data_IF_930663051595
#
_entry.id   IF_930663051595
#
_cell.length_a   1.000
_cell.length_b   1.000
_cell.length_c   1.000
_cell.angle_alpha   90.00
_cell.angle_beta   90.00
_cell.angle_gamma   90.00
#
_symmetry.space_group_name_H-M   'P 1'
#
loop_
_entity.id
_entity.type
_entity.pdbx_description
1 polymer ?
#
# COMPACT_ATOMS: atom_id res chain seq x y z
N UNK A 1 -13.95 -9.56 18.86
CA UNK A 1 -13.32 -8.68 18.13
C UNK A 1 -11.89 -9.83 18.63
N UNK A 2 -11.35 -9.47 16.90
CA UNK A 2 -10.42 -10.64 16.17
C UNK A 2 -9.86 -9.65 15.58
N UNK A 3 -8.44 -10.57 15.34
CA UNK A 3 -6.89 -10.17 14.39
C UNK A 3 -6.69 -11.04 12.99
N UNK A 4 -6.07 -10.33 12.04
CA UNK A 4 -6.12 -10.84 11.08
C UNK A 4 -5.42 -12.69 10.96
N UNK A 5 -4.88 -13.09 11.95
CA UNK A 5 -5.24 -14.77 11.73
C UNK A 5 -6.33 -15.37 12.08
N UNK A 6 -6.99 -15.11 12.63
CA UNK A 6 -8.29 -15.25 12.68
C UNK A 6 -9.58 -15.39 11.72
N UNK A 7 -9.01 -14.36 11.09
CA UNK A 7 -9.77 -13.90 10.15
C UNK A 7 -9.59 -14.40 8.61
N UNK A 8 -8.65 -15.08 8.91
CA UNK A 8 -8.02 -16.40 7.99
C UNK A 8 -7.99 -17.39 7.83
N UNK A 9 -9.10 -17.67 9.29
CA UNK A 9 -9.45 -19.10 9.59
C UNK A 9 -10.39 -19.09 10.45
N UNK A 10 -11.95 -18.55 9.89
CA UNK A 10 -12.97 -18.78 10.59
C UNK A 10 -13.69 -20.04 10.02
N UNK A 11 -14.24 -20.96 11.07
CA UNK A 11 -15.19 -22.08 10.37
C UNK A 11 -16.47 -21.99 9.58
N UNK A 12 -17.03 -20.64 9.80
CA UNK A 12 -18.19 -19.91 9.37
C UNK A 12 -18.42 -18.84 8.90
N UNK A 13 -18.86 -18.16 7.84
CA UNK A 13 -19.14 -17.02 7.38
C UNK A 13 -20.03 -16.71 8.33
N UNK A 14 -19.60 -14.67 8.80
CA UNK A 14 -20.37 -14.39 9.42
C UNK A 14 -21.32 -13.65 8.10
N UNK A 15 -22.54 -13.00 9.11
CA UNK A 15 -23.53 -12.12 8.27
C UNK A 15 -22.92 -10.75 7.93
N UNK A 16 -22.20 -10.38 9.02
CA UNK A 16 -21.69 -8.99 9.24
C UNK A 16 -20.62 -9.02 9.73
N UNK A 17 -19.94 -7.99 9.26
CA UNK A 17 -18.46 -7.75 9.86
C UNK A 17 -18.25 -6.11 9.81
N UNK A 18 -18.18 -5.61 10.97
CA UNK A 18 -17.14 -4.60 11.36
C UNK A 18 -15.60 -4.41 10.61
N UNK A 19 -15.05 -3.62 9.71
CA UNK A 19 -13.49 -3.99 9.51
C UNK A 19 -12.90 -3.10 10.44
N UNK A 20 -11.83 -2.35 11.44
CA UNK A 20 -11.33 -1.24 11.38
C UNK A 20 -10.15 -0.94 11.41
N UNK A 21 -9.80 -0.09 10.56
CA UNK A 21 -8.36 0.32 9.90
C UNK A 21 -8.71 0.00 8.61
N UNK A 22 -7.96 0.90 7.27
CA UNK A 22 -8.34 0.34 5.96
C UNK A 22 -6.31 0.80 5.29
N UNK A 23 -5.74 0.11 6.09
CA UNK A 23 -4.28 -0.03 5.59
C UNK A 23 -4.57 -1.94 4.34
N UNK A 24 -3.57 -1.52 3.67
CA UNK A 24 -3.62 -3.09 3.04
C UNK A 24 -4.43 -4.35 3.63
N UNK A 25 -3.83 -4.68 4.75
CA UNK A 25 -4.81 -5.41 5.35
C UNK A 25 -6.18 -5.69 5.67
N UNK A 26 -6.80 -4.22 6.46
CA UNK A 26 -7.81 -4.10 6.30
C UNK A 26 -8.76 -3.91 5.32
N UNK A 27 -8.18 -3.12 4.02
CA UNK A 27 -8.99 -3.41 2.43
C UNK A 27 -9.05 -4.64 1.98
N UNK A 28 -7.85 -5.11 2.31
CA UNK A 28 -7.65 -7.04 1.62
C UNK A 28 -9.00 -8.32 2.00
N UNK A 29 -9.19 -7.91 3.35
CA UNK A 29 -9.87 -8.87 4.42
C UNK A 29 -11.33 -7.97 3.90
N UNK A 30 -11.59 -6.57 3.91
CA UNK A 30 -12.89 -6.08 3.75
C UNK A 30 -13.66 -6.56 2.54
N UNK A 31 -12.21 -6.63 1.55
CA UNK A 31 -12.72 -6.62 0.13
C UNK A 31 -12.60 -8.21 -0.04
N UNK A 32 -12.49 -9.19 0.54
CA UNK A 32 -12.52 -11.05 0.63
C UNK A 32 -13.96 -11.31 0.72
N UNK A 33 -14.26 -10.48 2.37
CA UNK A 33 -15.53 -10.99 3.20
C UNK A 33 -16.50 -10.47 2.59
N UNK A 34 -16.58 -9.28 1.87
CA UNK A 34 -17.59 -8.82 1.30
C UNK A 34 -17.64 -9.34 -0.41
N UNK A 35 -17.08 -9.92 -1.17
CA UNK A 35 -16.49 -10.67 -2.28
C UNK A 35 -17.68 -11.66 -1.82
N UNK A 36 -17.49 -12.51 -0.82
CA UNK A 36 -18.39 -13.63 -0.24
C UNK A 36 -19.44 -13.38 0.38
N UNK A 37 -20.00 -12.19 0.61
CA UNK A 37 -21.46 -11.44 0.38
C UNK A 37 -21.69 -11.67 2.02
N UNK A 38 -20.33 -11.24 2.67
CA UNK A 38 -20.44 -10.59 4.08
C UNK A 38 -21.13 -9.01 4.13
N UNK A 39 -22.01 -8.44 4.78
CA UNK A 39 -22.40 -7.42 5.13
C UNK A 39 -21.12 -6.49 5.85
N UNK A 40 -20.23 -6.09 4.82
CA UNK A 40 -19.33 -5.40 5.18
C UNK A 40 -19.03 -3.68 5.70
N UNK A 41 -18.76 -3.14 6.62
CA UNK A 41 -18.46 -1.81 7.03
C UNK A 41 -16.98 -1.82 7.57
N UNK A 42 -16.32 -1.16 6.51
CA UNK A 42 -15.06 -0.54 6.80
C UNK A 42 -15.09 0.64 7.42
N UNK A 43 -14.16 0.77 8.68
CA UNK A 43 -13.97 2.29 9.08
C UNK A 43 -12.34 2.37 9.26
N UNK A 44 -12.53 3.56 9.14
CA UNK A 44 -11.13 4.00 8.83
C UNK A 44 -11.12 5.77 9.35
N UNK A 45 -10.12 5.66 10.55
CA UNK A 45 -9.87 7.53 11.08
C UNK A 45 -9.33 8.42 10.01
N UNK A 46 -8.87 7.86 9.48
CA UNK A 46 -7.97 9.09 8.56
C UNK A 46 -8.82 9.60 6.97
N UNK A 47 -8.69 10.56 6.47
CA UNK A 47 -9.75 10.85 5.32
C UNK A 47 -9.96 9.65 4.18
N UNK A 48 -9.13 9.28 4.29
CA UNK A 48 -9.26 8.32 2.92
C UNK A 48 -8.76 7.08 3.20
N UNK A 49 -9.36 5.75 2.15
CA UNK A 49 -8.86 4.62 2.86
C UNK A 49 -7.39 4.50 2.09
N UNK A 50 -6.42 3.01 2.25
CA UNK A 50 -5.45 2.93 2.03
C UNK A 50 -4.27 3.94 2.21
N UNK A 51 -4.59 4.87 3.65
CA UNK A 51 -4.57 6.30 3.42
C UNK A 51 -2.42 6.91 3.38
N UNK A 52 -2.00 5.79 3.11
CA UNK A 52 -0.53 5.95 2.15
C UNK A 52 -0.50 6.34 1.27
N UNK A 53 -1.02 5.75 0.17
CA UNK A 53 -1.58 5.42 -1.15
C UNK A 53 -1.88 7.28 -1.76
N UNK A 54 -1.38 7.73 -2.62
CA UNK A 54 -1.85 8.34 -3.65
C UNK A 54 -3.60 8.98 -3.61
N UNK A 55 -4.01 10.23 -3.05
CA UNK A 55 -5.23 10.48 -2.91
C UNK A 55 -6.07 9.93 -3.93
N UNK A 56 -5.62 9.69 -5.30
CA UNK A 56 -6.44 9.62 -6.01
C UNK A 56 -6.67 8.21 -6.53
N UNK A 57 -5.74 7.15 -6.02
CA UNK A 57 -5.94 5.86 -5.81
C UNK A 57 -6.71 5.78 -4.88
N UNK A 58 -6.54 6.03 -3.66
CA UNK A 58 -7.71 6.15 -2.45
C UNK A 58 -9.24 6.14 -2.48
N UNK A 59 -9.24 7.62 -3.50
CA UNK A 59 -10.76 8.33 -4.10
C UNK A 59 -11.05 6.72 -4.68
N UNK A 60 -10.76 6.33 -6.37
CA UNK A 60 -10.94 5.49 -6.90
C UNK A 60 -11.45 4.18 -5.96
N UNK A 61 -10.45 3.48 -4.99
CA UNK A 61 -11.13 2.30 -4.54
C UNK A 61 -11.96 2.22 -4.13
N UNK A 62 -12.51 4.06 -2.94
CA UNK A 62 -13.44 3.98 -2.55
C UNK A 62 -14.78 3.85 -3.06
N UNK A 63 -14.59 4.36 -4.15
CA UNK A 63 -15.79 4.09 -4.87
C UNK A 63 -16.07 2.86 -5.73
N UNK A 64 -14.66 1.65 -6.17
CA UNK A 64 -15.48 0.44 -6.18
C UNK A 64 -15.67 -0.43 -5.07
N UNK A 65 -15.12 0.17 -3.88
CA UNK A 65 -15.82 -0.75 -2.48
C UNK A 65 -17.48 -0.31 -2.58
N UNK A 66 -17.88 1.07 -2.80
CA UNK A 66 -18.92 1.59 -2.68
C UNK A 66 -20.04 0.62 -3.53
N UNK A 67 -19.51 0.68 -4.59
CA UNK A 67 -20.14 0.03 -6.01
C UNK A 67 -20.22 -1.14 -6.04
N UNK A 68 -19.56 -2.29 -4.75
CA UNK A 68 -19.35 -3.45 -4.57
C UNK A 68 -20.44 -3.48 -2.92
N UNK A 69 -21.21 -2.63 -2.77
CA UNK A 69 -22.30 -2.29 -1.32
C UNK A 69 -21.87 -2.25 -0.22
N UNK A 70 -20.01 -2.29 -0.41
CA UNK A 70 -19.61 -2.59 1.12
C UNK A 70 -19.76 -0.76 1.33
N UNK A 71 -20.12 -0.48 2.95
CA UNK A 71 -19.63 0.21 3.53
C UNK A 71 -18.95 1.02 3.99
N UNK A 72 -18.70 2.06 3.28
CA UNK A 72 -17.11 3.05 3.91
C UNK A 72 -17.11 4.47 5.04
N UNK A 73 -16.79 4.15 5.69
CA UNK A 73 -16.52 5.35 6.93
C UNK A 73 -15.61 5.66 7.02
N UNK A 74 -14.93 7.11 6.59
CA UNK A 74 -13.56 7.41 6.47
C UNK A 74 -13.82 8.72 7.49
N UNK A 75 -12.76 9.37 8.10
CA UNK A 75 -13.03 10.28 9.10
C UNK A 75 -13.47 9.77 10.39
N UNK A 76 -13.62 8.43 10.51
CA UNK A 76 -14.40 8.07 11.67
C UNK A 76 -13.73 6.98 12.62
N UNK A 77 -13.62 7.19 13.64
CA UNK A 77 -13.58 6.21 14.96
C UNK A 77 -14.45 5.44 15.62
N UNK A 78 -13.85 4.48 15.80
CA UNK A 78 -14.41 3.40 16.77
C UNK A 78 -14.18 3.49 18.20
N UNK A 79 -15.04 3.60 18.81
CA UNK A 79 -15.08 4.60 20.36
C UNK A 79 -15.23 3.30 21.36
N UNK A 80 -16.04 2.31 21.12
CA UNK A 80 -16.01 0.97 22.23
C UNK A 80 -16.70 0.04 21.07
N UNK A 81 -16.80 -1.67 21.31
CA UNK A 81 -17.17 -2.62 21.32
C UNK A 81 -18.11 -3.32 21.92
N UNK A 82 -19.00 -3.39 22.40
CA UNK A 82 -20.15 -4.28 23.24
C UNK A 82 -20.05 -5.78 22.74
N UNK A 83 -19.66 -6.89 23.24
CA UNK A 83 -19.64 -7.82 23.15
C UNK A 83 -20.39 -9.07 23.92
N UNK A 84 -20.97 -8.50 25.02
CA UNK A 84 -21.97 -9.03 26.02
C UNK A 84 -22.93 -10.08 25.32
N UNK A 85 -23.90 -9.76 24.25
CA UNK A 85 -24.63 -10.15 23.28
C UNK A 85 -24.10 -11.30 22.45
N UNK A 86 -24.93 -11.68 21.79
CA UNK A 86 -24.54 -12.83 20.26
C UNK A 86 -24.19 -12.16 18.95
N UNK A 87 -23.65 -10.88 19.81
CA UNK A 87 -22.53 -10.31 18.15
C UNK A 87 -22.11 -9.08 18.91
N UNK A 88 -21.61 -8.42 17.96
CA UNK A 88 -20.73 -6.53 18.44
C UNK A 88 -21.64 -6.02 18.34
N UNK A 89 -21.49 -4.64 19.52
CA UNK A 89 -22.45 -3.06 18.82
C UNK A 89 -21.27 -2.22 18.92
N UNK A 90 -20.85 -1.58 17.72
CA UNK A 90 -19.65 -1.11 17.62
C UNK A 90 -20.09 0.53 17.83
N UNK A 91 -19.95 1.43 18.71
CA UNK A 91 -19.97 2.86 18.76
C UNK A 91 -18.67 3.40 18.03
N UNK A 92 -19.36 4.37 16.59
CA UNK A 92 -18.69 4.65 15.88
C UNK A 92 -18.78 6.09 15.83
N UNK A 93 -17.95 7.36 16.38
CA UNK A 93 -17.47 8.60 15.92
C UNK A 93 -17.53 8.75 14.69
N UNK A 94 -18.53 9.87 13.92
CA UNK A 94 -17.86 9.81 12.42
C UNK A 94 -18.38 11.80 12.29
N UNK A 95 -18.15 12.51 11.48
CA UNK A 95 -18.24 14.02 11.02
C UNK A 95 -19.49 14.17 11.35
N UNK A 96 -20.63 13.48 10.72
CA UNK A 96 -22.35 13.82 11.02
C UNK A 96 -22.54 13.30 12.75
N UNK A 97 -21.52 12.96 13.56
CA UNK A 97 -22.06 12.33 15.01
C UNK A 97 -22.18 11.02 15.22
N UNK A 98 -22.22 10.48 16.11
CA UNK A 98 -22.17 8.66 16.94
C UNK A 98 -22.99 8.21 15.94
N UNK A 99 -23.02 7.18 15.87
CA UNK A 99 -23.49 5.52 15.43
C UNK A 99 -23.54 4.55 16.11
N UNK A 100 -24.35 3.89 16.01
CA UNK A 100 -23.89 2.27 16.86
C UNK A 100 -24.24 1.19 15.70
N UNK A 101 -23.19 0.46 15.24
CA UNK A 101 -23.04 0.00 14.07
C UNK A 101 -23.57 -1.99 14.74
N UNK A 102 -24.20 -2.60 14.45
CA UNK A 102 -24.42 -3.90 14.98
C UNK A 102 -23.49 -5.26 13.68
N UNK A 103 -22.69 -5.69 14.37
CA UNK A 103 -22.18 -6.97 13.45
C UNK A 103 -21.85 -8.13 13.90
N UNK A 104 -21.83 -9.13 13.58
CA UNK A 104 -21.31 -10.72 14.22
C UNK A 104 -20.19 -10.69 14.65
N UNK A 105 -19.23 -9.82 13.82
CA UNK A 105 -17.66 -9.62 14.43
C UNK A 105 -17.41 -8.27 13.80
N UNK A 106 -16.34 -8.18 14.60
CA UNK A 106 -14.91 -6.97 14.16
C UNK A 106 -13.80 -7.33 14.16
N UNK A 107 -13.10 -6.90 13.02
CA UNK A 107 -11.96 -7.28 12.65
C UNK A 107 -10.72 -6.08 13.29
N UNK A 108 -10.09 -5.99 14.00
CA UNK A 108 -9.43 -4.90 14.55
C UNK A 108 -7.62 -4.87 12.96
N UNK A 109 -7.76 -3.84 12.53
CA UNK A 109 -6.81 -4.24 11.01
C UNK A 109 -6.10 -2.70 11.38
N UNK A 110 -6.23 -2.07 12.51
CA UNK A 110 -5.27 -0.75 12.85
C UNK A 110 -4.03 -0.81 12.86
N UNK A 111 -3.31 -1.93 12.30
CA UNK A 111 -1.41 -1.54 12.06
C UNK A 111 -1.08 -2.89 12.87
N UNK A 112 0.28 -3.16 13.15
CA UNK A 112 1.09 -3.87 13.67
C UNK A 112 2.42 -3.42 14.28
N UNK A 113 2.94 -3.89 15.59
CA UNK A 113 3.83 -3.95 16.28
C UNK A 113 5.04 -4.68 16.13
N UNK A 114 6.07 -4.19 16.62
CA UNK A 114 7.07 -5.17 16.51
C UNK A 114 6.80 -6.16 18.04
N UNK A 115 7.71 -7.37 17.22
CA UNK A 115 7.82 -8.16 18.83
C UNK A 115 9.04 -8.43 19.47
N UNK A 116 8.82 -7.44 20.21
CA UNK A 116 10.31 -7.53 20.92
C UNK A 116 10.81 -7.89 22.60
N UNK A 117 9.62 -8.40 22.75
CA UNK A 117 9.15 -8.63 24.07
C UNK A 117 9.88 -9.88 24.84
N UNK A 118 10.66 -9.81 25.72
CA UNK A 118 11.30 -11.44 26.74
C UNK A 118 12.36 -11.73 25.30
N UNK A 119 13.05 -11.28 24.76
CA UNK A 119 14.20 -11.69 23.26
C UNK A 119 15.69 -11.17 24.29
N UNK A 120 15.54 -10.45 24.96
CA UNK A 120 16.84 -9.97 25.82
C UNK A 120 17.33 -9.08 25.21
N UNK A 121 16.68 -8.53 24.76
CA UNK A 121 17.48 -7.24 24.00
C UNK A 121 18.47 -6.08 25.07
N UNK A 122 17.50 -6.22 26.11
CA UNK A 122 17.92 -5.22 27.14
C UNK A 122 19.25 -5.65 28.18
N UNK A 123 19.44 -7.08 27.73
CA UNK A 123 20.49 -7.99 28.53
C UNK A 123 21.60 -7.90 27.75
N UNK A 124 21.71 -7.55 26.20
CA UNK A 124 22.72 -7.34 25.35
C UNK A 124 22.97 -6.03 25.29
N UNK A 125 22.54 -4.72 25.74
CA UNK A 125 22.39 -3.68 25.59
C UNK A 125 21.98 -3.17 24.15
N UNK A 126 20.96 -3.78 23.60
CA UNK A 126 20.50 -3.39 22.20
C UNK A 126 19.27 -2.17 22.19
N UNK A 127 20.10 -1.19 21.56
CA UNK A 127 19.42 0.35 21.47
C UNK A 127 18.23 0.23 20.82
N UNK A 128 17.00 0.34 21.29
CA UNK A 128 15.60 0.17 20.95
C UNK A 128 14.94 1.73 20.98
N UNK A 129 14.61 2.26 19.62
CA UNK A 129 14.24 3.72 19.47
C UNK A 129 12.61 3.78 18.70
N UNK A 130 11.78 4.37 19.24
CA UNK A 130 10.32 4.07 18.97
C UNK A 130 9.64 2.74 18.95
N UNK A 131 10.08 2.09 19.57
CA UNK A 131 9.58 0.37 19.86
C UNK A 131 10.22 -0.19 18.39
N UNK A 132 11.21 0.21 17.75
CA UNK A 132 12.10 -0.37 16.95
C UNK A 132 13.45 -0.67 17.13
N UNK A 133 13.78 -1.56 16.78
CA UNK A 133 16.04 -2.03 17.15
C UNK A 133 16.36 -0.86 15.74
N UNK A 134 17.19 0.03 16.51
CA UNK A 134 18.47 1.08 15.90
C UNK A 134 19.17 0.08 15.45
N UNK A 135 19.27 -0.02 14.23
CA UNK A 135 20.43 -0.39 13.06
C UNK A 135 21.05 1.20 12.26
N UNK A 136 22.26 0.36 11.92
CA UNK A 136 22.63 1.00 10.29
C UNK A 136 21.91 0.92 8.94
N UNK A 137 22.98 1.22 7.69
CA UNK A 137 22.05 0.97 6.73
C UNK A 137 22.79 -0.40 6.19
N UNK A 138 23.50 -0.83 6.75
CA UNK A 138 23.57 -2.39 6.56
C UNK A 138 22.75 -3.15 7.85
N UNK A 139 21.95 -3.08 8.78
CA UNK A 139 21.23 -3.39 9.48
C UNK A 139 21.96 -3.72 10.90
N UNK A 140 23.28 -3.31 11.00
CA UNK A 140 24.07 -3.37 11.95
C UNK A 140 23.22 -2.70 13.36
N UNK A 141 23.44 -3.53 14.89
CA UNK A 141 23.12 -2.62 15.84
C UNK A 141 24.17 -1.95 16.44
N UNK A 142 23.98 -1.74 17.51
CA UNK A 142 24.71 -0.57 18.53
C UNK A 142 25.82 -1.76 18.92
N UNK A 143 25.53 -2.69 18.90
CA UNK A 143 26.43 -4.23 19.63
C UNK A 143 26.87 -5.33 18.59
N UNK A 144 28.58 -4.96 18.63
CA UNK A 144 29.27 -5.94 17.79
C UNK A 144 28.62 -7.45 17.80
N UNK A 145 28.62 -7.37 15.98
CA UNK A 145 28.21 -8.96 16.01
C UNK A 145 26.56 -9.22 15.84
N UNK A 146 25.95 -8.24 16.49
CA UNK A 146 24.48 -8.22 16.26
C UNK A 146 23.65 -7.63 15.48
N UNK A 147 22.95 -8.27 14.76
CA UNK A 147 22.31 -7.27 13.93
C UNK A 147 20.46 -7.77 13.75
N UNK A 148 19.80 -6.97 13.14
CA UNK A 148 18.62 -6.52 13.20
C UNK A 148 17.45 -6.94 11.80
N UNK A 149 16.70 -7.07 11.31
CA UNK A 149 15.86 -6.80 10.06
C UNK A 149 14.44 -7.06 10.09
N UNK A 150 13.97 -6.59 8.86
CA UNK A 150 12.55 -6.74 8.91
C UNK A 150 11.89 -5.27 9.68
N UNK A 151 10.28 -6.44 10.37
CA UNK A 151 9.62 -5.54 10.96
C UNK A 151 9.86 -5.09 12.19
N UNK A 152 10.81 -5.66 12.72
CA UNK A 152 11.48 -4.76 14.00
C UNK A 152 12.56 -3.23 13.95
N UNK A 153 13.25 -3.32 12.91
CA UNK A 153 13.29 -1.93 11.90
C UNK A 153 12.55 -0.68 11.72
N UNK A 154 13.31 0.46 11.16
CA UNK A 154 12.86 1.08 10.94
C UNK A 154 12.86 1.06 9.33
N UNK A 155 11.24 1.78 8.68
CA UNK A 155 10.81 1.07 7.27
C UNK A 155 9.82 1.03 6.97
N UNK A 156 9.39 0.25 6.07
CA UNK A 156 8.41 -0.48 6.27
C UNK A 156 8.51 -2.05 6.36
N UNK A 157 7.27 -2.36 7.08
CA UNK A 157 7.02 -3.75 7.45
C UNK A 157 6.63 -4.44 6.26
N UNK A 158 7.32 -5.13 5.22
CA UNK A 158 6.60 -5.99 4.29
C UNK A 158 7.92 -6.66 4.34
N UNK A 159 7.44 -8.00 3.57
CA UNK A 159 8.19 -9.05 3.23
C UNK A 159 9.28 -8.99 2.16
N UNK A 160 9.35 -7.97 1.44
CA UNK A 160 10.12 -8.30 0.16
C UNK A 160 10.97 -6.96 0.84
N UNK A 161 11.10 -6.22 1.85
CA UNK A 161 11.99 -5.43 2.43
C UNK A 161 12.36 -6.22 3.34
N UNK A 162 11.97 -6.94 3.93
CA UNK A 162 12.72 -7.76 5.26
C UNK A 162 13.75 -8.70 4.65
N UNK A 163 13.05 -9.39 3.17
CA UNK A 163 14.24 -10.01 2.60
C UNK A 163 15.30 -9.25 1.74
N UNK A 164 15.34 -7.99 1.33
CA UNK A 164 16.20 -7.40 0.68
C UNK A 164 17.23 -7.25 1.82
N UNK A 165 16.59 -6.36 3.20
CA UNK A 165 17.45 -6.24 4.19
C UNK A 165 18.54 -7.67 5.00
N UNK A 166 18.03 -8.76 4.27
CA UNK A 166 18.73 -9.98 4.58
C UNK A 166 20.05 -10.43 4.23
N UNK A 167 19.21 -9.86 2.63
CA UNK A 167 20.60 -10.39 1.83
C UNK A 167 21.56 -9.10 2.19
N UNK A 168 21.06 -7.78 1.82
CA UNK A 168 21.93 -6.55 1.71
C UNK A 168 23.29 -6.84 3.64
N UNK A 169 22.18 -7.16 4.81
CA UNK A 169 23.17 -7.96 5.87
C UNK A 169 24.27 -8.95 5.02
N UNK A 170 23.53 -9.78 5.27
CA UNK A 170 24.56 -11.21 4.93
C UNK A 170 25.62 -10.87 3.60
N UNK A 171 25.44 -10.00 2.71
CA UNK A 171 26.34 -10.01 1.94
C UNK A 171 27.74 -8.91 2.49
N UNK A 172 27.26 -7.91 3.40
CA UNK A 172 27.67 -7.04 3.65
C UNK A 172 29.09 -7.85 5.10
N UNK A 173 28.31 -9.00 5.64
CA UNK A 173 28.77 -9.52 6.79
C UNK A 173 29.81 -10.76 6.22
N UNK A 174 29.66 -10.92 4.63
CA UNK A 174 30.64 -11.57 3.99
C UNK A 174 31.67 -11.00 3.11
N UNK A 175 31.95 -9.58 3.74
CA UNK A 175 32.89 -8.72 3.18
C UNK A 175 32.47 -8.69 1.65
N UNK A 176 31.21 -8.40 1.03
CA UNK A 176 30.99 -8.18 -0.17
C UNK A 176 30.71 -6.71 -0.01
N UNK A 177 29.91 -5.95 -0.91
CA UNK A 177 29.39 -4.76 -1.40
C UNK A 177 28.79 -4.33 -1.70
N UNK A 178 27.75 -4.80 -0.88
CA UNK A 178 25.80 -4.28 -1.46
C UNK A 178 26.03 -3.03 -1.48
N UNK A 179 24.71 -2.71 -2.24
CA UNK A 179 24.24 -1.19 -1.83
C UNK A 179 23.75 -1.19 -0.57
N UNK A 180 23.22 0.19 -0.38
CA UNK A 180 22.33 0.42 0.64
C UNK A 180 20.70 0.37 0.16
N UNK A 181 19.96 0.11 0.97
CA UNK A 181 18.43 -0.29 0.69
C UNK A 181 17.91 1.43 0.06
N UNK A 182 17.70 1.99 -0.94
CA UNK A 182 16.67 2.79 -1.45
C UNK A 182 15.16 2.18 -0.95
N UNK A 183 14.70 2.68 0.29
CA UNK A 183 13.30 2.43 0.90
C UNK A 183 12.64 3.71 -0.12
N UNK A 184 12.84 4.58 -0.76
CA UNK A 184 11.84 5.24 -1.62
C UNK A 184 11.99 4.81 -2.57
N UNK A 185 12.31 3.18 -3.14
CA UNK A 185 12.00 2.52 -4.00
C UNK A 185 11.52 1.23 -4.03
N UNK A 186 10.86 1.07 -2.96
CA UNK A 186 10.31 0.03 -2.41
C UNK A 186 8.54 -0.05 -2.87
N UNK A 187 8.37 -1.31 -3.65
CA UNK A 187 6.66 -0.89 -4.04
C UNK A 187 5.98 -1.51 -3.09
N UNK A 188 4.64 -1.07 -2.78
CA UNK A 188 3.64 -1.32 -2.17
C UNK A 188 2.29 -1.52 -3.06
N UNK A 189 2.15 -3.20 -2.36
CA UNK A 189 1.15 -3.42 -3.31
C UNK A 189 -0.41 -3.97 -2.06
N UNK A 190 -1.63 -3.26 -2.76
CA UNK A 190 -2.83 -3.82 -2.16
C UNK A 190 -3.77 -4.79 -2.67
N UNK A 191 -4.21 -6.14 -2.28
CA UNK A 191 -4.51 -7.32 -3.20
C UNK A 191 -6.34 -7.26 -3.18
N UNK A 192 -6.79 -5.85 -3.46
CA UNK A 192 -8.11 -6.23 -3.44
C UNK A 192 -8.06 -6.15 -4.98
N UNK A 193 -9.55 -6.08 -5.19
CA UNK A 193 -10.45 -5.79 -6.80
C UNK A 193 -11.08 -4.87 -6.71
N UNK A 194 -10.38 -3.65 -7.57
CA UNK A 194 -9.55 -3.58 -8.56
C UNK A 194 -8.16 -3.61 -7.31
N UNK A 195 -7.11 -4.27 -8.12
CA UNK A 195 -5.49 -3.77 -7.14
C UNK A 195 -5.34 -2.62 -7.15
N UNK A 196 -3.75 -2.48 -6.08
CA UNK A 196 -3.19 -0.87 -6.05
C UNK A 196 -1.61 -1.38 -5.79
N UNK A 197 -1.03 -1.05 -6.64
CA UNK A 197 0.15 -0.63 -6.39
C UNK A 197 1.04 0.23 -6.65
N UNK A 198 1.72 0.87 -6.21
CA UNK A 198 2.70 2.27 -5.76
C UNK A 198 4.42 2.42 -5.22
N UNK A 199 4.74 2.77 -5.94
CA UNK A 199 6.08 2.86 -5.90
C UNK A 199 6.95 4.81 -5.99
N UNK A 200 7.70 5.10 -5.06
CA UNK A 200 8.46 6.12 -4.82
C UNK A 200 7.09 7.05 -3.91
N UNK A 201 7.15 8.90 -4.25
CA UNK A 201 6.00 9.59 -3.57
C UNK A 201 4.86 9.76 -4.36
N UNK A 202 4.17 10.08 -3.38
CA UNK A 202 2.53 10.61 -3.63
C UNK A 202 3.01 12.39 -4.16
N UNK A 203 1.92 12.12 -4.65
CA UNK A 203 2.10 13.68 -5.64
C UNK A 203 2.04 14.43 -4.38
N UNK A 204 1.18 14.35 -3.33
CA UNK A 204 1.39 15.47 -2.13
C UNK A 204 2.21 15.32 -1.51
N UNK A 205 2.99 14.21 -1.11
CA UNK A 205 4.38 14.53 -0.52
C UNK A 205 5.72 14.89 -1.57
N UNK A 206 5.41 14.81 -2.80
CA UNK A 206 5.93 15.56 -3.91
C UNK A 206 6.33 16.93 -3.61
N UNK A 207 5.08 17.73 -3.64
CA UNK A 207 4.69 19.14 -3.52
C UNK A 207 5.16 19.10 -2.16
N UNK A 208 5.11 18.94 -0.76
CA UNK A 208 5.28 18.79 0.84
C UNK A 208 7.11 19.25 0.36
N UNK A 209 7.71 18.15 0.02
CA UNK A 209 8.90 17.97 -0.64
C UNK A 209 9.98 19.28 -1.06
N UNK A 210 8.69 19.76 -1.97
CA UNK A 210 9.29 21.34 -2.57
C UNK A 210 9.60 21.01 -3.95
N UNK A 211 9.30 19.52 -4.53
CA UNK A 211 9.43 19.47 -6.15
C UNK A 211 9.05 20.07 -6.83
N UNK A 212 8.58 20.97 -7.88
CA UNK A 212 8.08 21.30 -9.30
C UNK A 212 7.71 19.79 -9.96
N UNK A 213 6.50 19.65 -10.14
CA UNK A 213 6.36 18.49 -10.58
C UNK A 213 5.35 18.37 -11.53
N UNK A 214 5.79 17.52 -12.71
CA UNK A 214 4.94 17.25 -13.72
C UNK A 214 4.05 15.59 -13.69
N UNK A 215 3.01 15.68 -13.72
CA UNK A 215 1.89 14.59 -13.38
C UNK A 215 1.50 14.23 -14.53
N UNK A 216 0.96 12.96 -14.88
CA UNK A 216 0.70 12.09 -16.11
C UNK A 216 -0.76 11.10 -15.38
N UNK A 217 -1.40 11.07 -15.98
CA UNK A 217 -2.75 9.98 -15.72
C UNK A 217 -3.09 9.39 -17.16
N UNK A 218 -3.14 8.18 -17.11
CA UNK A 218 -4.12 7.22 -17.87
C UNK A 218 -5.32 6.39 -17.73
N UNK A 219 -6.19 6.53 -17.76
CA UNK A 219 -6.85 5.66 -17.44
C UNK A 219 -7.56 4.51 -18.51
N UNK A 220 -7.79 2.83 -17.57
CA UNK A 220 -7.77 1.86 -18.26
C UNK A 220 -9.24 2.01 -18.89
N UNK A 221 -9.88 3.01 -18.82
CA UNK A 221 -11.01 3.04 -20.09
C UNK A 221 -10.54 3.28 -21.62
N UNK A 222 -9.41 3.66 -21.71
CA UNK A 222 -9.03 3.94 -22.70
C UNK A 222 -7.69 2.83 -23.06
N UNK A 223 -7.95 2.13 -22.63
CA UNK A 223 -6.89 0.81 -22.97
C UNK A 223 -7.85 -0.20 -23.42
N UNK A 224 -7.19 -0.26 -25.26
CA UNK A 224 -7.66 -1.95 -25.84
C UNK A 224 -7.85 -2.93 -24.80
N UNK A 225 -6.64 -3.24 -24.20
CA UNK A 225 -6.34 -4.52 -23.63
C UNK A 225 -7.75 -4.86 -22.11
N UNK A 226 -7.32 -3.61 -21.55
CA UNK A 226 -8.35 -3.24 -20.61
C UNK A 226 -9.99 -3.55 -21.35
N UNK A 227 -10.23 -3.18 -21.87
CA UNK A 227 -11.71 -3.15 -22.78
C UNK A 227 -11.47 -4.89 -22.99
N UNK A 228 -10.77 -5.39 -23.87
CA UNK A 228 -10.75 -7.01 -24.00
C UNK A 228 -10.44 -7.75 -22.88
N UNK A 229 -9.99 -7.15 -21.52
CA UNK A 229 -10.02 -7.63 -20.64
C UNK A 229 -11.69 -8.33 -19.62
N UNK A 230 -12.43 -7.17 -19.95
CA UNK A 230 -13.82 -6.57 -19.88
C UNK A 230 -13.66 -6.00 -18.00
N UNK A 231 -12.23 -5.97 -17.89
CA UNK A 231 -12.51 -4.78 -16.53
C UNK A 231 -11.83 -3.12 -16.45
N UNK A 232 -12.47 -2.24 -16.85
CA UNK A 232 -12.10 -1.15 -17.15
C UNK A 232 -11.69 -0.35 -15.94
N UNK A 233 -11.90 -0.33 -14.93
CA UNK A 233 -11.93 0.46 -13.77
C UNK A 233 -10.46 0.58 -13.29
N UNK A 234 -10.55 1.79 -13.21
CA UNK A 234 -8.77 2.32 -12.44
C UNK A 234 -8.21 2.94 -13.85
N UNK A 235 -6.76 3.30 -13.26
CA UNK A 235 -5.79 4.19 -14.26
C UNK A 235 -4.11 3.60 -13.83
N UNK A 236 -3.58 4.01 -14.27
CA UNK A 236 -1.65 4.63 -14.14
C UNK A 236 -1.96 6.36 -13.75
N UNK A 237 -1.01 6.57 -12.82
CA UNK A 237 -0.60 7.64 -12.24
C UNK A 237 1.10 7.90 -12.25
N UNK A 238 1.25 8.76 -13.06
CA UNK A 238 2.89 9.12 -12.83
C UNK A 238 3.26 10.68 -12.09
N UNK A 239 4.83 10.51 -11.80
CA UNK A 239 4.97 11.97 -11.36
C UNK A 239 6.59 12.17 -11.53
N UNK A 240 6.82 13.34 -12.10
CA UNK A 240 8.03 13.39 -12.40
C UNK A 240 8.78 14.67 -11.76
N UNK A 241 9.90 15.24 -11.30
CA UNK A 241 10.70 16.50 -10.97
C UNK A 241 10.62 17.10 -12.70
N UNK A 242 9.99 18.30 -12.62
CA UNK A 242 9.64 19.33 -13.64
C UNK A 242 11.73 19.54 -14.01
N UNK A 243 12.42 19.98 -12.85
CA UNK A 243 13.45 20.53 -13.08
C UNK A 243 14.77 19.49 -13.75
N UNK A 244 14.63 17.90 -13.41
CA UNK A 244 15.31 17.44 -13.95
C UNK A 244 15.19 15.89 -14.42
N UNK A 245 13.56 15.98 -15.14
CA UNK A 245 12.83 14.46 -15.27
C UNK A 245 13.33 13.14 -14.41
N UNK A 246 13.32 13.29 -12.76
CA UNK A 246 13.66 12.24 -12.23
C UNK A 246 12.17 11.40 -11.95
N UNK A 247 12.03 10.16 -12.08
CA UNK A 247 10.81 10.12 -12.01
C UNK A 247 10.34 9.53 -10.62
N UNK A 248 9.56 10.63 -9.66
CA UNK A 248 9.53 10.36 -8.44
C UNK A 248 8.55 9.49 -7.76
N UNK A 249 7.27 8.97 -8.55
CA UNK A 249 6.38 8.03 -8.30
C UNK A 249 5.50 7.68 -8.95
N UNK A 250 4.88 6.36 -9.22
CA UNK A 250 3.92 6.23 -9.83
C UNK A 250 2.72 5.07 -8.95
N UNK A 251 1.87 5.24 -9.29
CA UNK A 251 0.11 5.06 -8.51
C UNK A 251 -0.42 4.48 -9.25
N UNK A 252 -1.16 3.68 -8.87
CA UNK A 252 -1.80 2.19 -10.16
C UNK A 252 -2.69 1.71 -9.27
N UNK A 253 -3.98 1.57 -9.90
CA UNK A 253 -5.19 0.98 -9.66
C UNK A 253 -5.98 0.37 -10.75
N UNK A 254 -6.07 -0.81 -10.90
CA UNK A 254 -6.76 -1.89 -12.00
C UNK A 254 -6.24 -3.23 -11.86
N UNK A 255 -6.55 -4.08 -13.14
CA UNK A 255 -6.23 -5.14 -12.80
C UNK A 255 -4.78 -5.59 -13.34
N UNK A 256 -4.30 -6.81 -12.14
CA UNK A 256 -2.27 -6.66 -12.38
C UNK A 256 -1.61 -5.90 -12.79
N UNK A 257 -2.28 -4.69 -11.64
CA UNK A 257 -1.30 -3.33 -11.32
C UNK A 257 0.41 -3.93 -10.27
N UNK A 258 -0.44 -5.00 -9.87
CA UNK A 258 0.33 -5.63 -8.64
C UNK A 258 1.48 -6.21 -9.46
N UNK A 259 1.43 -6.66 -11.02
CA UNK A 259 2.64 -7.07 -11.97
C UNK A 259 3.58 -6.04 -12.30
N UNK A 260 2.51 -5.12 -12.98
CA UNK A 260 3.13 -3.69 -14.12
C UNK A 260 4.09 -2.72 -12.88
N UNK A 261 3.78 -2.52 -11.70
CA UNK A 261 4.82 -1.67 -10.88
C UNK A 261 6.36 -1.89 -10.72
N UNK A 262 6.34 -3.60 -11.33
CA UNK A 262 7.83 -4.17 -11.26
C UNK A 262 9.12 -3.23 -12.31
N UNK A 263 8.10 -2.96 -13.30
CA UNK A 263 8.73 -2.00 -14.54
C UNK A 263 9.12 -0.89 -14.10
N UNK A 264 8.26 -0.16 -13.32
CA UNK A 264 8.78 1.28 -12.61
C UNK A 264 9.80 0.99 -11.80
N UNK A 265 9.54 -0.12 -10.91
CA UNK A 265 11.15 0.00 -9.99
C UNK A 265 12.04 -0.45 -10.51
N UNK A 266 12.60 -0.90 -11.21
CA UNK A 266 13.68 -0.98 -12.42
C UNK A 266 13.81 0.51 -13.20
N UNK A 267 13.09 0.90 -13.81
CA UNK A 267 13.41 1.94 -14.33
C UNK A 267 13.57 3.32 -13.47
N UNK A 268 13.21 3.24 -12.21
CA UNK A 268 13.61 4.32 -11.19
C UNK A 268 14.91 3.85 -10.63
N UNK A 269 15.17 2.39 -10.51
CA UNK A 269 16.67 1.95 -10.20
C UNK A 269 17.46 2.48 -10.89
N UNK A 270 17.53 2.11 -12.20
CA UNK A 270 18.53 2.87 -13.07
C UNK A 270 18.39 4.27 -13.70
N UNK A 271 17.60 5.23 -13.24
CA UNK A 271 17.24 6.65 -13.44
C UNK A 271 16.97 6.74 -14.40
N UNK A 272 15.99 5.88 -15.04
CA UNK A 272 15.53 6.06 -16.71
C UNK A 272 14.67 7.28 -16.67
N UNK A 273 14.51 8.25 -17.64
CA UNK A 273 14.08 9.22 -18.19
C UNK A 273 12.31 9.00 -18.33
N UNK A 274 11.58 10.34 -18.55
CA UNK A 274 10.18 9.62 -19.10
C UNK A 274 10.40 9.10 -20.84
N UNK A 275 11.51 10.22 -21.22
CA UNK A 275 11.79 9.64 -22.51
C UNK A 275 12.03 8.68 -23.09
N UNK A 276 12.88 7.99 -22.52
CA UNK A 276 13.58 6.54 -21.96
C UNK A 276 11.75 5.46 -22.12
N UNK A 277 11.15 5.68 -21.28
CA UNK A 277 9.63 4.92 -20.93
C UNK A 277 8.74 5.13 -22.82
N UNK A 278 9.32 6.70 -22.64
CA UNK A 278 7.85 7.02 -24.07
C UNK A 278 8.17 6.25 -25.57
N UNK A 279 9.83 6.19 -25.82
CA UNK A 279 10.34 5.72 -26.99
C UNK A 279 10.24 4.05 -26.57
N UNK A 280 10.11 3.65 -25.86
CA UNK A 280 9.90 2.10 -25.66
C UNK A 280 9.41 1.64 -26.18
N UNK A 281 9.23 0.51 -27.20
CA UNK A 281 8.30 -0.55 -27.50
C UNK A 281 7.60 -0.95 -26.57
N UNK A 282 6.16 -0.72 -26.16
CA UNK A 282 5.27 -1.48 -24.96
C UNK A 282 4.80 -2.44 -26.33
N UNK A 283 4.48 -3.79 -25.58
CA UNK A 283 3.81 -4.56 -26.55
C UNK A 283 2.34 -4.49 -26.70
N UNK A 284 1.09 -4.42 -27.64
CA UNK A 284 -0.12 -3.88 -28.27
C UNK A 284 -0.71 -5.65 -28.64
N UNK A 285 -2.26 -5.27 -27.81
CA UNK A 285 -2.20 -5.03 -26.87
C UNK A 285 -2.00 -5.09 -25.17
N UNK A 286 -1.74 -4.41 -24.55
CA UNK A 286 -1.37 -4.61 -23.05
C UNK A 286 -1.56 -3.69 -21.86
N UNK A 287 -1.80 -4.07 -20.85
CA UNK A 287 -1.76 -3.35 -19.55
C UNK A 287 -0.80 -2.25 -19.37
N UNK A 288 0.52 -2.75 -19.71
CA UNK A 288 1.61 -1.72 -19.64
C UNK A 288 1.78 -0.73 -20.79
N UNK A 289 1.04 -0.63 -21.63
CA UNK A 289 1.05 0.41 -22.54
C UNK A 289 0.39 1.57 -21.74
N UNK A 290 -0.56 1.16 -20.64
CA UNK A 290 -1.26 2.48 -19.63
C UNK A 290 0.37 3.32 -19.23
N UNK A 291 1.18 2.85 -18.72
CA UNK A 291 2.77 3.39 -17.89
C UNK A 291 3.10 4.36 -19.28
N UNK A 292 3.39 3.52 -20.65
CA UNK A 292 3.82 4.47 -21.27
C UNK A 292 2.99 5.79 -21.67
N UNK A 293 1.51 5.22 -21.99
CA UNK A 293 0.84 6.67 -21.89
C UNK A 293 0.37 7.85 -20.70
N UNK A 294 0.72 7.28 -19.75
CA UNK A 294 0.77 7.64 -18.44
C UNK A 294 1.86 8.94 -18.60
N UNK A 295 3.22 8.16 -18.48
CA UNK A 295 4.49 9.32 -19.33
C UNK A 295 4.03 10.07 -19.85
N UNK A 296 3.91 9.62 -21.31
CA UNK A 296 3.54 10.06 -22.58
C UNK A 296 2.57 11.98 -22.14
N UNK A 297 1.37 11.44 -21.26
CA UNK A 297 0.54 12.67 -20.68
C UNK A 297 1.09 13.66 -19.86
N UNK A 298 2.30 13.14 -18.95
CA UNK A 298 2.99 13.92 -17.81
C UNK A 298 3.94 14.79 -19.13
N UNK A 299 4.12 14.96 -20.29
CA UNK A 299 5.36 15.40 -21.25
C UNK A 299 4.24 16.11 -22.28
N UNK A 300 2.82 15.61 -22.12
CA UNK A 300 2.01 16.35 -22.98
C UNK A 300 2.02 15.45 -25.06
N UNK A 301 2.48 14.38 -24.42
CA UNK A 301 2.96 13.68 -25.76
C UNK A 301 1.57 12.39 -25.52
N UNK A 302 0.89 12.18 -25.03
CA UNK A 302 -0.42 10.93 -24.70
C UNK A 302 -0.81 11.12 -25.86
N UNK A 303 -1.12 9.57 -26.43
CA UNK A 303 -1.71 9.63 -27.80
C UNK A 303 -3.25 9.06 -27.59
N UNK A 304 -3.48 8.34 -26.59
CA UNK A 304 -4.78 7.19 -26.77
C UNK A 304 -5.67 7.79 -25.48
N UNK A 305 -5.91 8.71 -25.02
CA UNK A 305 -7.13 9.54 -24.19
C UNK A 305 -8.12 10.21 -24.80
#
# INVERSE_FOLDING_TARGET
IIGYRKAMTLEKLPKSMVVVGSGAIGSEFANFYNSLGVEVTLVEFLPFIVPLEDEDVSKQLARSFKKAKMKVMTGSSVESVDTSGDGCKVLIKTPKGDVTVEADIVLSAVGIEPNLTGIGLEEVGIEVERGKVKVDEYSRTNVEGYYAIGDIVPGQALAHVASHEAITCVEKIAGLHPEPIDYGNIPANTYTSPEVASVGMTEQQALEAGYDIKVGKFPFTASGKASAGGNRDGFVKVIFDAGNGQWLGCHMIGDGVTELIAEVVVARKIGATGHDIIHAVHPHPTMSEAVMEAVAAAYGEVIHI
#
